data_IF_069291544761
#
_entry.id   IF_069291544761
#
_cell.length_a   1.000
_cell.length_b   1.000
_cell.length_c   1.000
_cell.angle_alpha   90.00
_cell.angle_beta   90.00
_cell.angle_gamma   90.00
#
_symmetry.space_group_name_H-M   'P 1'
#
loop_
_entity.id
_entity.type
_entity.pdbx_description
1 polymer ?
#
# COMPACT_ATOMS: atom_id res chain seq x y z
N UNK A 1 -53.10 -91.87 -12.03
CA UNK A 1 -51.50 -92.42 -12.17
C UNK A 1 -51.08 -91.17 -12.85
N UNK A 2 -51.03 -90.12 -14.21
CA UNK A 2 -50.82 -88.74 -14.56
C UNK A 2 -51.21 -88.33 -13.98
N UNK A 3 -52.87 -88.11 -13.52
CA UNK A 3 -53.39 -87.53 -12.88
C UNK A 3 -52.78 -87.02 -11.45
N UNK A 4 -52.17 -87.80 -10.50
CA UNK A 4 -51.52 -87.73 -9.48
C UNK A 4 -50.14 -86.96 -9.38
N UNK A 5 -49.39 -87.28 -11.17
CA UNK A 5 -47.63 -86.60 -10.92
C UNK A 5 -47.80 -85.27 -10.97
N UNK A 6 -49.24 -84.80 -12.06
CA UNK A 6 -49.37 -83.49 -12.39
C UNK A 6 -49.77 -82.52 -10.77
N UNK A 7 -50.85 -83.29 -10.20
CA UNK A 7 -50.80 -82.44 -8.33
C UNK A 7 -49.72 -82.58 -7.88
N UNK A 8 -48.52 -83.05 -7.74
CA UNK A 8 -47.64 -83.32 -7.08
C UNK A 8 -46.35 -82.26 -7.19
N UNK A 9 -46.81 -82.14 -8.33
CA UNK A 9 -45.58 -81.14 -9.41
C UNK A 9 -45.62 -79.76 -9.10
N UNK A 10 -47.74 -79.65 -9.23
CA UNK A 10 -48.21 -78.18 -8.68
C UNK A 10 -47.88 -77.87 -7.14
N UNK A 11 -47.99 -78.68 -6.49
CA UNK A 11 -47.80 -78.46 -5.02
C UNK A 11 -45.85 -77.87 -4.98
N UNK A 12 -45.46 -78.66 -5.13
CA UNK A 12 -44.14 -78.67 -5.06
C UNK A 12 -43.88 -77.36 -5.88
N UNK A 13 -44.26 -76.79 -7.17
CA UNK A 13 -44.09 -75.87 -8.01
C UNK A 13 -44.77 -74.41 -6.60
N UNK A 14 -45.91 -74.44 -5.77
CA UNK A 14 -46.38 -73.54 -5.24
C UNK A 14 -45.56 -73.40 -3.43
N UNK A 15 -45.22 -74.53 -3.06
CA UNK A 15 -44.05 -74.09 -2.13
C UNK A 15 -42.84 -73.93 -2.60
N UNK A 16 -42.27 -73.92 -3.74
CA UNK A 16 -40.89 -73.26 -4.00
C UNK A 16 -41.22 -72.07 -4.46
N UNK A 17 -42.28 -71.57 -4.53
CA UNK A 17 -42.98 -70.04 -5.14
C UNK A 17 -42.52 -69.45 -3.94
N UNK A 18 -43.45 -69.64 -2.90
CA UNK A 18 -43.32 -69.26 -1.54
C UNK A 18 -42.19 -69.15 -0.82
N UNK A 19 -41.36 -69.92 -1.06
CA UNK A 19 -40.17 -69.91 -0.35
C UNK A 19 -38.97 -68.62 -1.37
N UNK A 20 -39.29 -68.35 -2.34
CA UNK A 20 -38.44 -67.42 -3.20
C UNK A 20 -39.27 -66.17 -2.49
N UNK A 21 -40.61 -66.00 -2.67
CA UNK A 21 -41.26 -65.08 -2.70
C UNK A 21 -40.72 -64.41 -0.62
N UNK A 22 -40.18 -65.13 0.15
CA UNK A 22 -39.63 -64.50 1.20
C UNK A 22 -38.29 -64.04 1.32
N UNK A 23 -37.69 -65.41 0.62
CA UNK A 23 -36.28 -64.27 0.27
C UNK A 23 -35.94 -63.34 0.05
N UNK A 24 -36.82 -63.08 -1.25
CA UNK A 24 -36.56 -61.51 -1.74
C UNK A 24 -37.07 -60.36 -0.50
N UNK A 25 -38.29 -60.71 -0.21
CA UNK A 25 -38.98 -59.85 0.74
C UNK A 25 -37.73 -59.28 2.38
N UNK A 26 -36.95 -60.24 2.55
CA UNK A 26 -35.94 -60.05 3.44
C UNK A 26 -35.62 -59.22 3.22
N UNK A 27 -34.50 -59.43 1.62
CA UNK A 27 -33.48 -58.51 1.14
C UNK A 27 -33.72 -56.94 1.15
N UNK A 28 -35.35 -56.99 0.51
CA UNK A 28 -36.04 -55.83 0.12
C UNK A 28 -35.98 -54.89 1.46
N UNK A 29 -36.53 -55.68 2.50
CA UNK A 29 -36.42 -55.32 3.63
C UNK A 29 -35.02 -54.12 4.27
N UNK A 30 -33.86 -55.15 4.05
CA UNK A 30 -32.45 -54.32 3.96
C UNK A 30 -32.16 -53.22 3.50
N UNK A 31 -32.66 -53.54 1.94
CA UNK A 31 -32.52 -52.05 1.42
C UNK A 31 -33.12 -50.66 1.87
N UNK A 32 -34.57 -51.24 2.03
CA UNK A 32 -35.65 -49.96 2.84
C UNK A 32 -35.42 -49.73 4.04
N UNK A 33 -34.77 -50.32 4.90
CA UNK A 33 -33.98 -49.51 6.22
C UNK A 33 -32.78 -48.46 5.90
N UNK A 34 -31.85 -49.06 4.73
CA UNK A 34 -30.39 -48.08 4.43
C UNK A 34 -31.11 -47.52 3.19
N UNK A 35 -32.45 -46.71 2.64
CA UNK A 35 -32.61 -45.87 1.76
C UNK A 35 -32.03 -44.62 1.69
N UNK A 36 -31.54 -44.26 2.62
CA UNK A 36 -31.00 -42.98 2.71
C UNK A 36 -29.47 -43.04 1.70
N UNK A 37 -28.74 -44.11 1.85
CA UNK A 37 -27.66 -44.63 1.66
C UNK A 37 -27.60 -45.18 0.20
N UNK A 38 -28.84 -45.52 -0.28
CA UNK A 38 -28.60 -46.93 -1.45
C UNK A 38 -29.74 -45.74 -2.37
N UNK A 39 -30.17 -44.96 -2.22
CA UNK A 39 -31.29 -43.94 -3.09
C UNK A 39 -30.36 -43.70 -4.42
N UNK A 40 -29.53 -42.99 -4.27
CA UNK A 40 -28.37 -42.09 -4.98
C UNK A 40 -27.45 -43.11 -5.81
N UNK A 41 -27.52 -44.42 -5.53
CA UNK A 41 -26.88 -45.68 -5.89
C UNK A 41 -27.01 -45.45 -7.37
N UNK A 42 -26.40 -44.85 -9.03
CA UNK A 42 -27.29 -45.30 -10.17
C UNK A 42 -27.37 -47.00 -10.35
N UNK A 43 -27.31 -48.41 -9.58
CA UNK A 43 -26.95 -49.37 -10.10
C UNK A 43 -29.26 -49.46 -9.92
N UNK A 44 -29.53 -48.52 -8.63
CA UNK A 44 -30.70 -48.95 -7.99
C UNK A 44 -31.39 -48.06 -8.27
N UNK A 45 -31.19 -46.95 -8.51
CA UNK A 45 -32.19 -45.52 -9.25
C UNK A 45 -32.72 -45.65 -10.19
N UNK A 46 -33.36 -46.22 -10.77
CA UNK A 46 -34.32 -46.66 -11.99
C UNK A 46 -35.26 -47.61 -11.64
N UNK A 47 -34.66 -48.31 -10.25
CA UNK A 47 -36.03 -49.08 -9.62
C UNK A 47 -36.44 -48.30 -7.95
N UNK A 48 -36.37 -46.86 -8.13
CA UNK A 48 -36.61 -46.30 -6.73
C UNK A 48 -37.94 -46.30 -6.42
N UNK A 49 -39.04 -46.51 -7.36
CA UNK A 49 -40.12 -46.34 -6.79
C UNK A 49 -40.38 -48.08 -5.98
N UNK A 50 -40.02 -48.75 -6.17
CA UNK A 50 -39.97 -50.06 -5.62
C UNK A 50 -39.69 -50.51 -4.90
N UNK A 51 -38.18 -50.25 -4.55
CA UNK A 51 -37.29 -50.27 -3.21
C UNK A 51 -37.62 -48.93 -1.99
N UNK A 52 -38.57 -48.23 -2.10
CA UNK A 52 -38.33 -47.02 -1.83
C UNK A 52 -39.56 -47.78 -0.26
N UNK A 53 -39.15 -47.15 0.84
CA UNK A 53 -39.59 -47.36 2.22
C UNK A 53 -41.48 -47.48 1.80
N UNK A 54 -42.08 -48.63 2.42
CA UNK A 54 -43.31 -49.02 2.53
C UNK A 54 -44.57 -47.47 2.81
N UNK A 55 -44.67 -46.86 2.40
CA UNK A 55 -45.57 -45.66 2.86
C UNK A 55 -45.34 -44.63 2.39
N UNK A 56 -44.34 -44.59 1.59
CA UNK A 56 -44.06 -43.71 0.89
C UNK A 56 -44.09 -43.37 -0.56
N UNK A 57 -44.61 -41.80 -1.19
CA UNK A 57 -45.27 -42.04 -2.38
C UNK A 57 -43.39 -41.41 -3.46
N UNK A 58 -42.66 -42.38 -3.34
CA UNK A 58 -41.74 -41.43 -4.15
C UNK A 58 -41.35 -42.09 -5.79
N UNK A 59 -41.52 -41.15 -6.13
CA UNK A 59 -41.49 -41.60 -7.97
C UNK A 59 -40.09 -42.09 -7.80
N UNK A 60 -39.64 -42.68 -9.09
CA UNK A 60 -38.00 -42.72 -10.04
C UNK A 60 -37.88 -41.28 -9.81
N UNK A 61 -38.51 -40.75 -10.91
CA UNK A 61 -38.46 -39.43 -11.43
C UNK A 61 -37.74 -38.04 -10.26
N UNK A 62 -38.63 -38.52 -9.55
CA UNK A 62 -38.34 -37.57 -8.16
C UNK A 62 -37.20 -37.76 -7.29
N UNK A 63 -37.19 -39.04 -7.42
CA UNK A 63 -35.56 -39.37 -6.33
C UNK A 63 -34.63 -39.23 -7.41
N UNK A 64 -34.50 -39.58 -8.96
CA UNK A 64 -33.79 -38.69 -10.11
C UNK A 64 -33.52 -37.32 -9.50
N UNK A 65 -34.31 -36.91 -9.65
CA UNK A 65 -34.04 -35.37 -10.04
C UNK A 65 -33.63 -34.60 -8.35
N UNK A 66 -34.04 -35.64 -7.26
CA UNK A 66 -33.13 -35.21 -5.92
C UNK A 66 -31.95 -35.74 -5.64
N UNK A 67 -31.33 -36.38 -6.29
CA UNK A 67 -30.11 -37.14 -6.21
C UNK A 67 -29.38 -36.43 -7.06
N UNK A 68 -29.73 -35.98 -8.43
CA UNK A 68 -29.30 -35.15 -9.60
C UNK A 68 -28.83 -33.51 -8.53
N UNK A 69 -29.58 -33.10 -7.99
CA UNK A 69 -29.53 -31.56 -7.71
C UNK A 69 -28.46 -31.79 -6.36
N UNK A 70 -28.89 -32.97 -5.53
CA UNK A 70 -27.90 -33.00 -4.48
C UNK A 70 -26.14 -33.16 -4.50
N UNK A 71 -26.08 -34.46 -5.85
CA UNK A 71 -24.85 -34.14 -6.18
C UNK A 71 -24.41 -32.93 -6.79
N UNK A 72 -25.03 -32.12 -7.83
CA UNK A 72 -24.71 -31.00 -7.97
C UNK A 72 -24.26 -30.35 -7.30
N UNK A 73 -25.15 -29.98 -6.21
CA UNK A 73 -24.65 -28.97 -5.01
C UNK A 73 -23.90 -29.22 -4.47
N UNK A 74 -23.72 -30.60 -3.92
CA UNK A 74 -22.50 -30.89 -3.33
C UNK A 74 -21.10 -30.90 -4.69
N UNK A 75 -20.83 -30.48 -5.26
CA UNK A 75 -19.59 -30.58 -6.06
C UNK A 75 -20.26 -29.10 -6.29
N UNK A 76 -20.76 -27.76 -6.08
CA UNK A 76 -20.67 -26.57 -5.89
C UNK A 76 -20.08 -26.00 -5.48
N UNK A 77 -19.11 -26.41 -3.66
CA UNK A 77 -18.12 -25.97 -3.69
C UNK A 77 -16.46 -25.89 -4.12
N UNK A 78 -16.67 -27.22 -4.64
CA UNK A 78 -15.52 -27.44 -5.90
C UNK A 78 -15.46 -26.60 -6.88
N UNK A 79 -16.35 -26.33 -7.47
CA UNK A 79 -16.39 -25.52 -8.38
C UNK A 79 -16.10 -23.80 -8.40
N UNK A 80 -16.53 -23.73 -6.94
CA UNK A 80 -16.35 -22.25 -6.55
C UNK A 80 -14.95 -21.82 -5.65
N UNK A 81 -13.98 -23.10 -5.17
CA UNK A 81 -13.37 -23.16 -5.06
C UNK A 81 -12.31 -22.49 -5.90
N UNK A 82 -11.59 -22.73 -7.33
CA UNK A 82 -11.09 -21.66 -8.25
C UNK A 82 -11.32 -20.18 -8.36
N UNK A 83 -12.48 -20.02 -8.41
CA UNK A 83 -13.23 -18.53 -8.16
C UNK A 83 -12.67 -18.03 -6.65
N UNK A 84 -12.72 -18.15 -6.14
CA UNK A 84 -12.01 -17.37 -4.49
C UNK A 84 -10.88 -17.19 -4.70
N UNK A 85 -10.14 -18.51 -5.30
CA UNK A 85 -8.47 -18.14 -5.32
C UNK A 85 -7.89 -16.84 -5.93
N UNK A 86 -8.75 -16.90 -7.44
CA UNK A 86 -8.31 -15.87 -8.15
C UNK A 86 -9.19 -14.82 -7.62
N UNK A 87 -10.27 -14.69 -6.63
CA UNK A 87 -10.54 -13.13 -5.64
C UNK A 87 -9.42 -13.02 -4.90
N UNK A 88 -8.58 -13.76 -4.18
CA UNK A 88 -7.83 -13.49 -2.82
C UNK A 88 -6.35 -13.22 -3.60
N UNK A 89 -6.15 -13.92 -5.09
CA UNK A 89 -4.94 -13.20 -5.74
C UNK A 89 -5.13 -11.89 -6.53
N UNK A 90 -6.31 -11.52 -6.71
CA UNK A 90 -6.68 -10.13 -7.34
C UNK A 90 -6.61 -9.10 -5.89
N UNK A 91 -7.15 -9.58 -4.69
CA UNK A 91 -7.05 -8.35 -3.72
C UNK A 91 -5.54 -8.63 -3.33
N UNK A 92 -4.81 -9.32 -3.50
CA UNK A 92 -3.05 -8.85 -2.87
C UNK A 92 -2.34 -8.79 -3.58
N UNK A 93 -2.94 -8.48 -5.14
CA UNK A 93 -2.15 -7.70 -6.55
C UNK A 93 -2.57 -6.18 -6.01
N UNK A 94 -3.83 -5.81 -5.90
CA UNK A 94 -4.40 -4.41 -5.56
C UNK A 94 -3.89 -4.00 -4.27
N UNK A 95 -3.48 -4.82 -2.95
CA UNK A 95 -2.67 -4.86 -2.10
C UNK A 95 -1.41 -3.89 -2.10
N UNK A 96 -0.65 -4.66 -3.06
CA UNK A 96 0.75 -4.68 -3.82
C UNK A 96 1.11 -3.16 -4.16
N UNK A 97 -0.18 -2.84 -5.38
CA UNK A 97 -0.30 -1.66 -6.02
C UNK A 97 -0.13 -0.65 -4.96
N UNK A 98 -1.57 -0.47 -3.90
CA UNK A 98 -1.47 0.28 -3.26
C UNK A 98 -0.13 0.78 -2.32
N UNK A 99 0.86 -0.25 -2.33
CA UNK A 99 1.47 -0.36 -0.86
C UNK A 99 2.71 0.40 -1.98
N UNK A 100 3.39 -0.02 -3.05
CA UNK A 100 3.81 0.62 -3.98
C UNK A 100 3.47 2.21 -4.50
N UNK A 101 2.07 2.40 -4.64
CA UNK A 101 1.84 3.69 -4.98
C UNK A 101 2.05 4.85 -3.46
N UNK A 102 1.90 4.01 -2.36
CA UNK A 102 2.14 5.02 -1.17
C UNK A 102 3.51 5.47 -0.95
N UNK A 103 4.66 4.34 -1.15
CA UNK A 103 5.99 4.05 -1.12
C UNK A 103 6.76 4.97 -2.29
N UNK A 104 5.78 5.12 -3.29
CA UNK A 104 6.25 6.13 -4.42
C UNK A 104 6.24 7.38 -4.07
N UNK A 105 4.61 7.48 -3.38
CA UNK A 105 4.63 8.73 -2.48
C UNK A 105 4.98 9.69 -1.69
N UNK A 106 5.60 8.70 -0.79
CA UNK A 106 6.77 9.21 0.22
C UNK A 106 8.29 9.19 -0.02
N UNK A 107 8.49 8.27 -1.16
CA UNK A 107 9.53 9.09 -1.53
C UNK A 107 9.87 10.36 -2.61
N UNK A 108 8.40 10.48 -3.42
CA UNK A 108 8.59 12.29 -3.92
C UNK A 108 8.46 12.79 -2.54
N UNK A 109 8.09 12.58 -1.77
CA UNK A 109 7.68 13.77 -0.42
C UNK A 109 9.35 13.87 0.30
N UNK A 110 9.84 12.52 0.59
CA UNK A 110 11.51 12.78 1.15
C UNK A 110 12.45 13.71 0.08
N UNK A 111 12.25 13.70 -1.29
CA UNK A 111 12.81 14.04 -2.16
C UNK A 111 12.59 15.33 -2.13
N UNK A 112 11.35 16.13 -2.03
CA UNK A 112 11.11 17.57 -1.80
C UNK A 112 11.64 17.79 -0.55
N UNK A 113 11.81 17.42 0.83
CA UNK A 113 11.93 17.96 2.00
C UNK A 113 13.49 17.81 1.97
N UNK A 114 14.39 16.87 1.19
CA UNK A 114 16.10 16.62 1.12
C UNK A 114 15.60 18.41 0.38
N UNK A 115 15.07 18.59 -0.97
CA UNK A 115 15.70 19.93 -1.68
C UNK A 115 15.57 21.04 -0.93
N UNK A 116 14.33 21.07 0.08
CA UNK A 116 13.95 21.93 0.73
C UNK A 116 15.38 22.56 1.74
N UNK A 117 15.61 21.57 2.26
CA UNK A 117 16.85 21.43 3.09
C UNK A 117 18.50 21.86 2.70
N UNK A 118 18.31 21.68 1.57
CA UNK A 118 19.48 22.07 0.86
C UNK A 118 19.30 23.86 0.38
N UNK A 119 18.52 24.17 0.44
CA UNK A 119 17.83 25.31 -0.11
C UNK A 119 18.21 26.01 0.94
N UNK A 120 17.19 26.31 2.23
CA UNK A 120 17.56 26.10 3.70
C UNK A 120 19.26 26.37 4.14
N UNK A 121 20.07 25.42 4.02
CA UNK A 121 21.24 25.70 4.01
C UNK A 121 22.25 26.52 3.23
N UNK A 122 22.14 26.55 2.06
CA UNK A 122 22.43 27.92 1.29
C UNK A 122 21.72 29.02 1.30
N UNK A 123 20.49 29.52 1.48
CA UNK A 123 20.30 30.72 2.25
C UNK A 123 20.83 30.72 3.68
N UNK A 124 21.06 29.83 4.65
CA UNK A 124 21.36 30.10 5.76
C UNK A 124 23.19 30.71 5.62
N UNK A 125 23.91 30.41 4.38
CA UNK A 125 25.22 30.61 4.12
C UNK A 125 24.97 32.55 3.71
N UNK A 126 24.22 32.38 2.77
CA UNK A 126 24.54 33.66 2.04
C UNK A 126 23.82 34.67 2.88
N UNK A 127 22.85 34.71 3.53
CA UNK A 127 22.64 35.71 4.41
C UNK A 127 23.20 36.16 5.67
N UNK A 128 24.30 34.87 6.15
CA UNK A 128 25.87 35.08 6.86
C UNK A 128 26.50 35.99 6.20
N UNK A 129 26.91 35.20 4.59
CA UNK A 129 27.55 36.11 4.02
C UNK A 129 27.46 37.79 3.40
N UNK A 130 26.04 37.95 3.32
CA UNK A 130 25.45 39.39 2.57
C UNK A 130 25.43 40.03 4.22
N UNK A 131 25.51 39.72 5.25
CA UNK A 131 25.66 40.16 6.45
C UNK A 131 27.34 40.72 6.15
N UNK A 132 28.01 39.97 6.04
CA UNK A 132 29.73 40.15 6.68
C UNK A 132 30.19 41.23 5.17
N UNK A 133 29.40 40.74 4.30
CA UNK A 133 29.66 41.95 2.80
C UNK A 133 29.29 43.38 3.57
N UNK A 134 28.29 43.50 3.86
CA UNK A 134 27.74 44.85 4.57
C UNK A 134 28.51 45.35 5.45
N UNK A 135 28.88 44.65 6.16
CA UNK A 135 29.85 45.31 7.54
C UNK A 135 31.21 45.95 6.70
N UNK A 136 32.00 45.12 5.55
CA UNK A 136 33.20 45.11 4.74
C UNK A 136 32.50 46.97 3.89
N UNK A 137 31.44 47.28 3.36
CA UNK A 137 30.91 48.20 2.98
C UNK A 137 30.96 48.89 4.03
N UNK A 138 30.72 49.08 5.23
CA UNK A 138 30.38 50.20 5.76
C UNK A 138 32.18 50.52 6.43
N UNK A 139 32.74 49.41 6.71
CA UNK A 139 34.40 50.06 7.33
C UNK A 139 35.19 50.30 5.98
N UNK A 140 34.56 50.67 4.67
CA UNK A 140 35.12 51.14 3.39
C UNK A 140 34.76 52.36 3.62
N UNK A 141 33.81 53.19 3.92
CA UNK A 141 32.93 53.93 4.52
C UNK A 141 33.55 55.14 5.18
N UNK A 142 33.55 54.07 6.23
CA UNK A 142 34.74 54.62 8.06
C UNK A 142 36.22 55.07 7.73
N UNK A 143 36.44 54.53 6.37
CA UNK A 143 37.89 54.30 6.46
C UNK A 143 38.39 55.83 5.10
N UNK A 144 36.91 56.42 4.17
CA UNK A 144 37.10 56.84 3.63
C UNK A 144 36.78 57.93 4.60
N UNK A 145 36.06 57.90 5.72
CA UNK A 145 35.80 59.28 6.23
C UNK A 145 37.26 59.68 7.13
N UNK A 146 38.09 58.34 7.51
CA UNK A 146 39.23 59.08 8.07
C UNK A 146 40.35 59.49 7.78
N UNK A 147 40.51 59.07 6.28
CA UNK A 147 41.36 59.43 5.04
C UNK A 147 41.07 60.84 5.07
N UNK A 148 39.73 61.18 4.84
CA UNK A 148 39.31 62.85 4.41
C UNK A 148 39.58 63.47 5.98
N UNK A 149 39.20 63.19 7.04
CA UNK A 149 39.75 64.01 8.53
C UNK A 149 41.29 63.79 8.50
N UNK A 150 41.92 63.12 8.31
CA UNK A 150 43.59 62.94 7.75
C UNK A 150 44.36 64.34 7.30
N UNK A 151 43.38 64.29 5.77
CA UNK A 151 43.87 65.37 4.80
C UNK A 151 43.64 66.69 5.41
N UNK A 152 42.61 66.51 5.96
CA UNK A 152 41.91 67.99 6.62
C UNK A 152 42.99 68.57 7.76
N UNK A 153 43.20 67.34 8.64
CA UNK A 153 44.34 67.49 9.87
C UNK A 153 45.96 68.25 9.07
N UNK A 154 46.08 67.43 8.12
CA UNK A 154 47.37 68.12 7.59
C UNK A 154 47.06 69.44 6.56
N UNK A 155 45.91 69.66 6.54
CA UNK A 155 45.62 70.89 5.77
C UNK A 155 46.01 72.07 6.41
N UNK A 156 45.35 71.98 7.99
CA UNK A 156 45.51 72.89 9.07
C UNK A 156 46.86 72.84 9.24
N UNK A 157 47.68 72.02 9.15
CA UNK A 157 48.56 72.14 10.41
C UNK A 157 49.85 73.31 9.16
N UNK A 158 49.29 73.05 7.82
CA UNK A 158 50.06 73.53 6.98
C UNK A 158 49.50 74.96 6.59
N UNK A 159 48.90 75.46 7.03
CA UNK A 159 48.08 76.63 7.68
C UNK A 159 48.55 77.66 8.76
N UNK A 160 48.73 76.60 9.57
CA UNK A 160 48.95 77.40 10.88
C UNK A 160 50.23 77.46 10.70
N UNK A 161 51.08 76.78 10.34
CA UNK A 161 52.70 76.86 10.02
C UNK A 161 53.04 78.30 9.30
N UNK A 162 52.35 78.78 8.01
CA UNK A 162 51.83 79.94 7.50
C UNK A 162 51.96 80.90 8.12
N UNK A 163 50.57 80.84 8.81
CA UNK A 163 50.61 82.04 9.69
C UNK A 163 51.40 82.36 11.05
N UNK A 164 51.80 81.18 11.75
CA UNK A 164 53.67 81.44 12.28
C UNK A 164 54.54 82.19 11.75
N UNK A 165 54.34 81.83 10.53
CA UNK A 165 55.85 82.31 9.95
C UNK A 165 55.57 83.57 9.49
N UNK A 166 54.33 84.24 9.18
CA UNK A 166 53.55 85.87 8.86
C UNK A 166 54.08 86.33 9.83
N UNK A 167 53.73 85.73 11.29
CA UNK A 167 53.59 86.56 12.94
C UNK A 167 54.92 86.43 12.83
N UNK A 168 55.82 85.68 13.23
CA UNK A 168 57.35 85.58 13.34
C UNK A 168 58.25 86.54 12.02
N UNK A 169 57.42 86.71 11.02
CA UNK A 169 58.34 87.84 10.18
C UNK A 169 57.49 88.99 10.14
N UNK A 170 56.46 89.59 10.69
CA UNK A 170 56.21 90.78 11.19
C UNK A 170 56.38 91.32 12.96
N UNK A 171 56.61 90.17 13.43
CA UNK A 171 56.93 90.82 15.16
C UNK A 171 58.58 90.97 15.24
N UNK A 172 58.66 91.33 16.44
CA UNK A 172 60.17 91.36 17.18
C UNK A 172 61.48 90.56 15.95
N UNK A 173 61.79 89.69 15.65
CA UNK A 173 62.80 88.93 15.21
C UNK A 173 62.64 89.65 13.57
N UNK A 174 61.44 89.05 13.27
CA UNK A 174 61.52 89.91 11.83
C UNK A 174 61.95 90.84 11.33
N UNK A 175 61.34 92.16 12.03
CA UNK A 175 61.71 93.37 12.53
C UNK A 175 63.16 93.73 12.62
N UNK A 176 64.13 92.67 13.10
CA UNK A 176 65.83 93.01 13.80
C UNK A 176 66.22 92.77 12.23
N UNK A 177 65.85 91.46 11.60
CA UNK A 177 66.21 91.33 10.38
C UNK A 177 66.24 92.10 9.48
N UNK A 178 65.01 93.24 9.12
CA UNK A 178 65.20 93.66 8.20
C UNK A 178 65.75 95.07 8.49
N UNK A 179 66.31 95.24 10.16
CA UNK A 179 67.00 96.58 10.49
C UNK A 179 68.55 95.99 9.92
N UNK A 180 68.91 95.06 10.39
CA UNK A 180 70.25 94.90 10.36
C UNK A 180 70.63 95.04 8.34
N UNK A 181 69.62 94.20 7.47
CA UNK A 181 69.76 94.13 6.18
C UNK A 181 69.35 96.14 5.86
N UNK A 182 69.25 96.59 6.33
CA UNK A 182 69.43 98.15 6.02
C UNK A 182 70.40 99.12 6.75
N UNK A 183 71.09 97.94 7.16
CA UNK A 183 72.54 99.09 7.43
C UNK A 183 73.58 98.21 6.64
#
# INVERSE_FOLDING_TARGET
MVIDWIQSIFIVAMFSAFLIVDSFNGSVQSLQDNWVMYRCNPAMMPFAGYFAPKGTTISTQDNFSYCVQTMMSNFAPSITQPFSYLQSMTVDMMGSINDNMMASTQQSSAMNFNVSSIFESIYGVFLNTIIEFNIIIVKLMDIQGKISGVITTIMYIMTAVQYTFESMWDGIPGGMIRTIGKL
#
